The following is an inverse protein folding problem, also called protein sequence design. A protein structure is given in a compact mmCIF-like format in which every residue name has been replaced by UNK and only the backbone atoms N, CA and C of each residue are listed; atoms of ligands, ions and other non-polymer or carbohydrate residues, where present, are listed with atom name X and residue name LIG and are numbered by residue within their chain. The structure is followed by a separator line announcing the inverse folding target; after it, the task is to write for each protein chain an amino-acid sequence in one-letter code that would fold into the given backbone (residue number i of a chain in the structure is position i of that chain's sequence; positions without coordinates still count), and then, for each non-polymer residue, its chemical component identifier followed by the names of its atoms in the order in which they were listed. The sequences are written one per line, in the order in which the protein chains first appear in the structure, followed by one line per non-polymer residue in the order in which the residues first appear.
data_IF_698983491081
#
_entry.id   IF_698983491081
#
_cell.length_a   1.000
_cell.length_b   1.000
_cell.length_c   1.000
_cell.angle_alpha   90.00
_cell.angle_beta   90.00
_cell.angle_gamma   90.00
#
_symmetry.space_group_name_H-M   'P 1'
#
loop_
_entity.id
_entity.type
_entity.pdbx_description
1 polymer ?
#
# COMPACT_ATOMS: atom_id res chain seq x y z
N UNK A 1 6.69 -5.41 -0.54
CA UNK A 1 6.44 -5.48 1.03
C UNK A 1 5.43 -6.14 0.87
N UNK A 2 4.77 -6.84 2.12
CA UNK A 2 3.81 -7.54 2.13
C UNK A 2 3.94 -9.38 1.75
N UNK A 3 3.18 -9.87 1.39
CA UNK A 3 3.08 -11.36 1.18
C UNK A 3 3.91 -11.80 0.32
N UNK A 4 4.61 -12.45 0.06
CA UNK A 4 6.06 -13.07 -0.82
C UNK A 4 5.24 -13.92 -2.14
N UNK A 5 5.41 -13.81 -3.10
CA UNK A 5 5.10 -13.72 -4.38
C UNK A 5 3.18 -13.92 -4.69
N UNK A 6 2.50 -13.14 -3.72
CA UNK A 6 1.13 -12.63 -3.67
C UNK A 6 0.43 -12.56 -5.23
N UNK A 7 0.94 -11.34 -5.41
CA UNK A 7 0.77 -11.01 -6.51
C UNK A 7 0.86 -11.87 -7.70
N UNK A 8 2.27 -12.11 -7.98
CA UNK A 8 2.25 -13.62 -9.08
C UNK A 8 1.32 -14.31 -9.40
N UNK A 9 0.86 -14.93 -8.00
CA UNK A 9 -0.34 -16.19 -7.65
C UNK A 9 -1.26 -15.94 -8.06
N UNK A 10 -1.88 -14.53 -7.46
CA UNK A 10 -3.30 -13.64 -7.98
C UNK A 10 -3.48 -13.73 -9.79
N UNK A 11 -2.23 -13.25 -10.27
CA UNK A 11 -2.29 -12.73 -11.91
C UNK A 11 -2.00 -14.29 -12.39
N UNK A 12 -1.59 -15.07 -11.55
CA UNK A 12 -1.58 -16.47 -12.61
C UNK A 12 -3.03 -17.00 -12.39
N UNK A 13 -4.06 -16.84 -11.91
CA UNK A 13 -5.13 -17.19 -12.09
C UNK A 13 -6.07 -16.89 -13.31
N UNK A 14 -5.69 -16.22 -14.10
CA UNK A 14 -5.67 -15.63 -15.33
C UNK A 14 -7.48 -15.13 -15.29
N UNK A 15 -7.76 -14.80 -14.79
CA UNK A 15 -9.23 -14.43 -14.61
C UNK A 15 -10.11 -13.25 -15.03
N UNK A 16 -11.13 -12.71 -14.76
CA UNK A 16 -11.87 -11.92 -15.09
C UNK A 16 -11.72 -10.96 -13.81
N UNK A 17 -11.21 -11.28 -12.80
CA UNK A 17 -11.43 -11.02 -11.51
C UNK A 17 -10.40 -9.37 -10.90
N UNK A 18 -9.44 -9.35 -11.97
CA UNK A 18 -8.92 -8.38 -12.35
C UNK A 18 -9.15 -7.69 -13.35
N UNK A 19 -9.22 -6.05 -13.22
CA UNK A 19 -9.86 -5.12 -14.36
C UNK A 19 -9.15 -3.88 -14.27
N UNK A 20 -8.96 -3.36 -15.56
CA UNK A 20 -8.56 -1.71 -15.88
C UNK A 20 -9.64 -1.22 -15.52
N UNK A 21 -9.96 0.03 -14.91
CA UNK A 21 -11.74 0.34 -14.80
C UNK A 21 -11.27 2.14 -14.75
N UNK A 22 -12.41 2.81 -15.44
CA UNK A 22 -12.47 4.44 -15.55
C UNK A 22 -12.77 4.51 -14.04
N UNK A 23 -12.47 6.25 -13.83
CA UNK A 23 -13.03 6.38 -12.08
C UNK A 23 -14.52 6.59 -12.38
N UNK A 24 -14.82 7.24 -13.76
CA UNK A 24 -16.56 7.94 -13.45
C UNK A 24 -17.46 6.59 -13.05
N UNK A 25 -17.09 5.31 -13.39
CA UNK A 25 -17.64 4.10 -12.58
C UNK A 25 -18.07 4.20 -11.25
N UNK A 26 -17.06 4.70 -10.07
CA UNK A 26 -16.99 4.74 -9.36
C UNK A 26 -17.56 6.69 -8.26
N UNK A 27 -18.37 7.37 -9.60
CA UNK A 27 -18.97 7.90 -8.75
C UNK A 27 -19.41 8.18 -7.61
N UNK A 28 -19.66 8.88 -6.87
CA UNK A 28 -20.55 9.17 -5.39
C UNK A 28 -19.61 7.53 -4.68
N UNK A 29 -18.48 7.19 -4.99
CA UNK A 29 -18.19 6.12 -4.22
C UNK A 29 -17.57 7.01 -3.00
N UNK A 30 -17.40 6.38 -1.84
CA UNK A 30 -15.96 6.72 -0.60
C UNK A 30 -14.99 5.50 -0.84
N UNK A 31 -14.25 5.88 -0.77
CA UNK A 31 -12.69 5.52 -1.24
C UNK A 31 -11.74 5.56 -0.11
N UNK A 32 -11.25 4.39 0.28
CA UNK A 32 -9.75 4.43 1.47
C UNK A 32 -8.94 4.89 0.76
N UNK A 33 -7.51 5.15 0.93
CA UNK A 33 -6.62 5.65 0.66
C UNK A 33 -5.24 5.87 1.07
N UNK A 34 -4.33 4.89 0.83
CA UNK A 34 -3.32 4.42 2.17
C UNK A 34 -2.45 5.50 0.90
N UNK A 35 -1.65 6.77 1.52
CA UNK A 35 -1.32 7.99 0.60
C UNK A 35 0.13 7.72 0.87
N UNK A 36 0.32 6.42 1.26
CA UNK A 36 2.44 6.26 1.72
C UNK A 36 3.13 6.14 0.65
N UNK A 37 2.41 5.45 -0.30
CA UNK A 37 3.44 5.26 -1.75
C UNK A 37 3.34 6.02 -2.73
N UNK A 38 2.10 7.14 -2.51
CA UNK A 38 1.65 7.99 -3.17
C UNK A 38 2.63 9.32 -2.70
N UNK A 39 2.85 9.45 -1.37
CA UNK A 39 4.22 10.67 -1.35
C UNK A 39 5.64 10.07 -1.70
N UNK A 40 6.04 9.17 -1.74
CA UNK A 40 7.04 8.64 -1.93
C UNK A 40 7.26 9.03 -3.05
N UNK A 41 5.86 8.29 -4.00
CA UNK A 41 5.72 8.39 -5.74
C UNK A 41 6.17 9.68 -6.70
N UNK A 42 4.96 10.48 -5.70
CA UNK A 42 5.28 12.25 -6.16
C UNK A 42 6.21 12.91 -5.67
N UNK A 43 7.05 12.74 -4.49
CA UNK A 43 8.29 13.15 -4.21
C UNK A 43 9.36 12.89 -5.44
N UNK A 44 9.83 11.91 -5.85
CA UNK A 44 10.51 10.89 -6.35
C UNK A 44 10.45 12.05 -7.83
N UNK A 45 9.29 12.13 -8.46
CA UNK A 45 8.92 12.69 -9.54
C UNK A 45 9.39 14.48 -9.33
N UNK A 46 9.88 15.45 -8.33
CA UNK A 46 10.04 16.09 -8.13
C UNK A 46 8.38 16.82 -7.96
N UNK A 47 7.63 16.81 -7.90
CA UNK A 47 6.30 17.24 -8.31
C UNK A 47 5.27 16.97 -7.48
N UNK A 48 5.23 16.99 -5.94
CA UNK A 48 4.87 16.10 -4.90
C UNK A 48 3.23 17.34 -4.56
N UNK A 49 3.45 18.26 -4.54
CA UNK A 49 1.75 18.93 -4.27
C UNK A 49 1.24 19.15 -5.43
N UNK A 50 1.84 19.14 -6.54
CA UNK A 50 0.84 19.55 -8.31
C UNK A 50 0.38 18.16 -8.10
N UNK A 51 1.05 17.05 -8.03
CA UNK A 51 0.67 15.54 -8.03
C UNK A 51 -0.49 15.50 -7.30
N UNK A 52 -0.13 15.73 -5.57
CA UNK A 52 -1.34 15.18 -5.02
C UNK A 52 -2.63 16.27 -4.71
N UNK A 53 -2.74 17.39 -5.38
CA UNK A 53 -3.66 18.18 -5.96
C UNK A 53 -4.23 17.33 -7.34
N UNK A 54 -3.75 17.16 -8.28
CA UNK A 54 -4.02 16.61 -9.21
C UNK A 54 -4.74 15.63 -8.80
N UNK A 55 -4.66 14.71 -7.92
CA UNK A 55 -4.98 13.43 -7.46
C UNK A 55 -6.38 14.11 -6.78
N UNK A 56 -6.19 14.81 -5.76
CA UNK A 56 -7.57 14.96 -5.26
C UNK A 56 -8.62 15.78 -6.02
N UNK A 57 -8.31 16.50 -7.35
CA UNK A 57 -9.08 17.28 -8.39
C UNK A 57 -9.72 16.06 -8.91
N UNK A 58 -8.98 15.06 -9.36
CA UNK A 58 -9.64 13.93 -10.11
C UNK A 58 -10.67 13.18 -9.33
N UNK A 59 -10.52 13.08 -8.04
CA UNK A 59 -11.25 12.31 -6.85
C UNK A 59 -12.83 13.33 -7.34
N UNK A 60 -12.60 14.31 -6.77
CA UNK A 60 -13.89 15.60 -7.06
C UNK A 60 -14.33 16.02 -7.98
N UNK A 61 -13.47 15.81 -9.25
CA UNK A 61 -14.39 16.17 -10.57
C UNK A 61 -14.91 14.57 -11.13
N UNK A 62 -15.21 13.75 -10.33
CA UNK A 62 -15.43 12.23 -10.78
C UNK A 62 -16.96 11.77 -9.56
N UNK A 63 -16.93 13.06 -8.21
CA UNK A 63 -17.46 12.79 -7.42
C UNK A 63 -17.54 11.76 -6.60
N UNK A 64 -16.24 11.42 -6.41
CA UNK A 64 -15.17 10.14 -5.66
C UNK A 64 -15.37 11.10 -3.93
N UNK A 65 -15.45 10.44 -2.87
CA UNK A 65 -15.25 10.31 -1.56
C UNK A 65 -14.06 10.05 -0.98
N UNK A 66 -12.60 10.59 -1.34
CA UNK A 66 -11.88 10.00 -0.78
C UNK A 66 -11.41 10.37 1.17
N UNK A 67 -10.77 8.94 1.36
CA UNK A 67 -10.36 8.54 2.94
C UNK A 67 -9.00 9.26 2.65
N UNK A 68 -8.22 10.14 2.55
CA UNK A 68 -6.52 9.52 2.95
C UNK A 68 -6.32 8.97 4.58
N UNK A 69 -5.42 8.23 4.52
CA UNK A 69 -5.25 7.71 5.54
C UNK A 69 -3.32 7.55 5.57
N UNK A 70 -2.80 8.57 6.32
CA UNK A 70 -1.39 8.71 6.67
C UNK A 70 -1.34 7.22 7.92
N UNK A 71 -0.07 7.14 7.72
CA UNK A 71 0.51 6.14 8.63
C UNK A 71 1.22 6.52 10.09
N UNK A 72 0.89 5.83 11.05
CA UNK A 72 1.42 6.01 12.57
C UNK A 72 2.57 5.84 12.99
N UNK A 73 2.91 5.54 13.79
CA UNK A 73 4.00 4.81 14.44
C UNK A 73 4.47 3.45 14.06
N UNK A 74 5.54 3.15 13.56
CA UNK A 74 5.75 1.35 13.01
C UNK A 74 5.78 0.54 14.04
N UNK A 75 5.26 -1.07 14.08
CA UNK A 75 5.41 -1.53 15.38
C UNK A 75 6.87 -2.58 15.54
N UNK A 76 7.38 -2.50 16.60
CA UNK A 76 8.43 -2.84 16.86
C UNK A 76 9.21 -4.41 15.92
N UNK A 77 7.96 -5.13 15.49
CA UNK A 77 8.48 -6.19 14.42
C UNK A 77 9.03 -5.50 13.06
N UNK A 78 8.52 -4.52 12.72
CA UNK A 78 9.12 -4.11 11.31
C UNK A 78 10.32 -3.21 11.56
N UNK A 79 11.51 -3.76 12.72
CA UNK A 79 12.51 -3.04 13.22
C UNK A 79 13.48 -3.52 11.90
N UNK A 80 13.29 -4.53 11.45
CA UNK A 80 14.63 -4.88 10.31
C UNK A 80 14.26 -4.62 9.38
N UNK A 81 13.18 -4.63 8.61
CA UNK A 81 12.56 -4.35 7.44
C UNK A 81 13.12 -2.57 7.32
N UNK A 82 12.95 -1.99 8.93
CA UNK A 82 13.55 -0.69 8.75
C UNK A 82 14.95 -0.87 8.38
N UNK A 83 15.65 -1.31 9.24
CA UNK A 83 16.72 -0.89 9.42
C UNK A 83 17.44 -1.40 8.14
N UNK A 84 17.02 -2.47 6.92
CA UNK A 84 17.51 -2.79 5.83
C UNK A 84 17.71 -1.94 5.11
N UNK A 85 16.38 -0.88 4.72
CA UNK A 85 15.43 0.27 4.04
C UNK A 85 16.74 1.25 4.74
N UNK A 86 16.98 1.55 5.87
CA UNK A 86 18.37 2.42 6.18
C UNK A 86 19.46 2.25 5.87
N UNK A 87 20.24 1.12 5.21
CA UNK A 87 21.15 0.81 5.30
C UNK A 87 21.53 0.96 3.41
N UNK A 88 20.36 0.36 3.26
CA UNK A 88 20.28 0.66 1.40
C UNK A 88 20.21 2.19 1.10
N UNK A 89 19.90 2.75 1.76
CA UNK A 89 19.28 3.97 1.38
C UNK A 89 21.11 5.24 1.43
N UNK A 90 21.44 4.31 2.76
CA UNK A 90 23.07 5.39 3.12
C UNK A 90 24.14 4.70 1.97
N UNK A 91 23.85 3.37 1.48
CA UNK A 91 24.63 3.07 0.87
C UNK A 91 24.15 3.62 -0.69
N UNK A 92 23.36 3.89 -1.47
CA UNK A 92 22.77 4.43 -2.71
C UNK A 92 23.32 5.97 -2.28
N UNK A 93 23.05 6.87 -1.39
CA UNK A 93 23.77 8.30 -0.76
C UNK A 93 25.22 8.25 -1.30
N UNK A 94 25.89 7.59 -0.57
CA UNK A 94 27.11 7.84 -0.37
C UNK A 94 28.12 7.44 -2.10
N UNK A 95 27.09 6.21 -2.99
CA UNK A 95 27.54 5.99 -4.04
C UNK A 95 27.17 7.62 -4.85
N UNK A 96 26.15 7.67 -4.82
CA UNK A 96 25.72 8.66 -5.58
C UNK A 96 26.57 10.05 -5.26
N UNK A 97 27.03 10.39 -3.99
CA UNK A 97 28.04 11.95 -4.19
C UNK A 97 29.47 11.27 -4.39
N UNK A 98 30.45 9.67 -4.31
CA UNK A 98 31.30 9.82 -5.13
C UNK A 98 31.03 9.95 -6.64
N UNK A 99 29.66 9.55 -7.72
CA UNK A 99 29.24 9.71 -8.88
C UNK A 99 29.56 10.80 -9.07
N UNK A 100 28.92 11.90 -8.37
CA UNK A 100 28.28 13.62 -8.49
C UNK A 100 29.82 13.83 -8.48
N UNK A 101 30.90 13.74 -7.46
CA UNK A 101 32.21 13.89 -7.95
C UNK A 101 32.89 13.81 -8.77
N UNK A 102 32.77 12.73 -9.51
CA UNK A 102 33.96 12.18 -10.09
C UNK A 102 33.07 12.68 -11.53
N UNK A 103 31.65 13.37 -11.40
CA UNK A 103 30.74 13.72 -13.01
C UNK A 103 31.87 14.58 -13.93
N UNK A 104 32.38 15.62 -13.43
CA UNK A 104 33.27 15.96 -14.35
C UNK A 104 34.83 15.16 -15.40
N UNK A 105 35.03 14.44 -14.82
CA UNK A 105 36.40 13.14 -15.68
C UNK A 105 35.31 12.12 -16.59
N UNK A 106 33.98 12.25 -16.52
CA UNK A 106 33.11 11.65 -17.93
C UNK A 106 33.09 13.03 -19.16
N UNK A 107 32.97 12.12 -20.43
CA UNK A 107 32.56 12.38 -21.39
C UNK A 107 31.90 11.91 -22.45
N UNK A 108 31.15 12.32 -23.11
CA UNK A 108 30.46 11.84 -24.14
C UNK A 108 29.45 10.45 -23.37
N UNK A 109 29.54 9.37 -23.85
CA UNK A 109 28.41 8.61 -23.12
C UNK A 109 28.39 7.86 -22.39
N UNK A 110 29.87 7.87 -21.85
CA UNK A 110 30.04 7.46 -20.34
C UNK A 110 29.44 8.16 -19.25
N UNK A 111 29.18 9.92 -19.93
CA UNK A 111 28.60 10.51 -18.88
C UNK A 111 27.18 10.42 -18.84
N UNK A 112 26.21 10.33 -20.06
CA UNK A 112 25.01 9.74 -20.44
C UNK A 112 24.44 8.45 -19.12
N UNK A 113 25.29 7.54 -19.49
CA UNK A 113 25.18 6.82 -18.41
C UNK A 113 25.21 6.71 -17.21
N UNK A 114 26.46 7.31 -16.25
CA UNK A 114 26.71 7.89 -15.03
C UNK A 114 25.13 8.88 -14.70
N UNK A 115 25.01 9.65 -15.52
CA UNK A 115 23.67 10.51 -15.08
C UNK A 115 22.09 9.79 -15.42
N UNK A 116 22.09 8.65 -15.73
CA UNK A 116 21.24 7.63 -15.82
C UNK A 116 21.52 7.00 -14.30
N UNK A 117 22.41 6.07 -14.04
CA UNK A 117 22.61 5.48 -12.65
C UNK A 117 22.78 6.61 -11.78
N UNK A 118 22.80 8.16 -11.60
CA UNK A 118 22.96 9.11 -10.75
C UNK A 118 21.24 9.13 -10.60
N UNK A 119 20.41 9.05 -11.09
CA UNK A 119 18.78 9.60 -11.47
C UNK A 119 18.50 8.34 -10.58
N UNK A 120 18.90 6.95 -11.00
CA UNK A 120 18.72 5.79 -10.09
C UNK A 120 18.79 5.22 -9.18
N UNK A 121 20.24 6.01 -8.62
CA UNK A 121 20.70 6.02 -6.94
C UNK A 121 19.76 7.13 -6.31
N UNK A 122 19.65 8.30 -7.01
CA UNK A 122 18.55 9.07 -6.78
C UNK A 122 17.52 9.28 -5.61
N UNK A 123 16.99 8.29 -6.89
CA UNK A 123 15.50 7.53 -6.28
C UNK A 123 15.35 6.50 -5.28
N UNK A 124 16.56 5.82 -5.09
CA UNK A 124 16.65 4.99 -3.95
C UNK A 124 16.84 5.86 -2.27
N UNK A 125 17.26 6.72 -2.58
CA UNK A 125 17.51 7.52 -1.17
C UNK A 125 16.74 8.48 -0.87
N UNK A 126 15.55 8.94 -1.64
CA UNK A 126 14.76 9.75 -1.07
C UNK A 126 13.57 9.37 -0.33
N UNK A 127 13.30 10.52 0.67
CA UNK A 127 12.95 10.57 2.13
C UNK A 127 11.64 11.22 2.35
N UNK A 128 10.53 10.92 2.40
CA UNK A 128 9.59 11.87 2.65
C UNK A 128 10.21 12.40 4.34
N UNK A 129 10.03 13.74 4.46
CA UNK A 129 10.03 14.47 6.07
C UNK A 129 8.64 15.10 6.22
N UNK A 130 9.07 15.15 7.75
CA UNK A 130 7.62 15.59 8.20
C UNK A 130 7.25 17.26 7.63
N UNK A 131 7.64 17.90 6.74
CA UNK A 131 7.47 18.99 6.36
C UNK A 131 6.74 18.81 4.69
N UNK A 132 7.24 17.61 4.48
CA UNK A 132 6.50 17.22 3.27
C UNK A 132 4.89 16.70 3.21
N UNK A 133 4.64 15.82 4.77
CA UNK A 133 3.30 15.48 5.58
C UNK A 133 2.80 16.40 5.50
N UNK A 134 3.83 17.53 6.53
CA UNK A 134 2.93 18.85 7.02
C UNK A 134 2.29 19.81 5.49
N UNK A 135 2.72 20.16 4.67
CA UNK A 135 2.28 20.49 3.23
C UNK A 135 1.16 20.13 2.57
N UNK A 136 1.25 18.61 2.59
CA UNK A 136 0.34 17.93 1.99
C UNK A 136 -1.08 18.07 3.15
N UNK A 137 -0.82 17.89 4.07
CA UNK A 137 -2.28 17.75 5.01
C UNK A 137 -2.76 19.53 4.92
N UNK A 138 -2.03 20.60 4.72
CA UNK A 138 -2.36 21.97 4.93
C UNK A 138 -3.08 22.17 2.96
N UNK A 139 -2.44 21.18 2.05
CA UNK A 139 -2.62 20.83 0.93
C UNK A 139 -4.60 20.35 1.15
N UNK A 140 -4.91 19.28 1.84
CA UNK A 140 -5.74 18.39 2.21
C UNK A 140 -7.04 19.65 2.78
N UNK A 141 -6.36 20.24 3.68
CA UNK A 141 -7.57 21.15 4.74
C UNK A 141 -8.01 22.31 3.85
N UNK A 142 -7.13 22.85 3.07
CA UNK A 142 -8.01 24.12 2.02
C UNK A 142 -8.47 23.42 0.94
N UNK A 143 -8.33 22.32 0.37
CA UNK A 143 -9.05 21.68 -1.00
C UNK A 143 -10.38 21.10 -0.22
N UNK A 144 -10.35 20.60 1.33
CA UNK A 144 -11.58 19.97 1.50
C UNK A 144 -11.58 18.99 1.19
N UNK A 145 -10.83 18.49 1.45
CA UNK A 145 -10.37 16.86 1.51
C UNK A 145 -9.91 16.15 3.09
N UNK A 146 -10.71 15.00 2.81
CA UNK A 146 -10.91 14.46 4.52
C UNK A 146 -9.35 13.49 4.63
N UNK A 147 -8.86 13.46 5.79
CA UNK A 147 -7.41 12.73 5.95
C UNK A 147 -8.00 11.91 7.47
N UNK A 148 -6.96 11.11 7.95
CA UNK A 148 -7.09 10.50 8.87
C UNK A 148 -4.97 10.24 8.95
N UNK A 149 -5.00 9.91 10.49
CA UNK A 149 -3.31 8.95 10.63
C UNK A 149 -4.14 8.16 11.60
N UNK A 150 -3.58 6.97 11.13
CA UNK A 150 -3.86 5.84 11.78
C UNK A 150 -2.71 5.67 12.90
N UNK A 151 -3.42 5.25 13.66
CA UNK A 151 -2.03 4.62 14.78
C UNK A 151 -0.74 3.97 14.68
N UNK A 152 -0.96 2.93 13.80
CA UNK A 152 0.27 2.37 13.32
C UNK A 152 0.25 2.23 12.14
N UNK A 153 -0.42 1.49 10.78
CA UNK A 153 -0.08 1.64 9.63
C UNK A 153 -1.42 1.84 9.07
N UNK A 154 -1.68 2.47 7.85
CA UNK A 154 -2.35 3.06 6.88
C UNK A 154 -3.63 1.72 6.76
N UNK A 155 -2.71 0.79 5.88
CA UNK A 155 -3.92 -0.94 5.51
C UNK A 155 -4.37 -1.59 6.31
N UNK A 156 -4.33 -1.53 8.10
CA UNK A 156 -5.06 -2.09 9.09
C UNK A 156 -6.12 -1.10 9.18
N UNK A 157 -6.32 0.17 9.18
CA UNK A 157 -7.32 1.09 9.15
C UNK A 157 -7.93 1.06 8.03
N UNK A 158 -7.11 0.70 6.52
CA UNK A 158 -7.89 0.58 5.93
C UNK A 158 -8.79 -0.28 5.35
N UNK A 159 -8.30 -1.99 5.70
CA UNK A 159 -8.75 -2.95 5.95
C UNK A 159 -10.37 -2.86 7.13
N UNK A 160 -9.56 -2.89 8.33
CA UNK A 160 -11.12 -2.54 8.54
C UNK A 160 -12.19 -1.34 8.60
N UNK A 161 -11.70 -0.03 7.49
CA UNK A 161 -12.98 0.41 7.51
C UNK A 161 -13.88 -0.18 5.56
N UNK A 162 -13.17 -1.41 5.53
CA UNK A 162 -13.41 -2.32 4.23
C UNK A 162 -15.09 -2.22 3.75
N UNK A 163 -16.18 -2.30 4.71
CA UNK A 163 -17.73 -2.66 5.21
C UNK A 163 -18.08 -0.94 5.02
N UNK A 164 -17.35 -0.11 5.74
CA UNK A 164 -17.79 1.06 5.40
C UNK A 164 -17.71 2.21 4.02
N UNK A 165 -16.96 1.79 3.34
CA UNK A 165 -16.20 2.19 1.46
C UNK A 165 -16.29 1.10 0.65
N UNK A 166 -16.39 1.77 -0.42
CA UNK A 166 -16.83 1.06 -1.76
C UNK A 166 -15.37 -0.01 -2.32
N UNK A 167 -14.14 0.53 -1.70
CA UNK A 167 -12.89 0.06 -2.44
C UNK A 167 -11.53 0.79 -1.32
N UNK A 168 -11.01 0.17 -1.45
CA UNK A 168 -9.38 0.41 -0.96
C UNK A 168 -8.25 0.56 -1.80
N UNK A 169 -7.81 2.05 -2.13
CA UNK A 169 -6.76 2.23 -2.82
C UNK A 169 -5.13 2.11 -2.35
N UNK A 170 -4.82 0.87 -2.77
CA UNK A 170 -3.02 0.67 -1.78
C UNK A 170 -2.07 -0.12 -3.18
N UNK A 171 -1.25 0.05 -2.91
CA UNK A 171 -0.24 -1.00 -3.56
C UNK A 171 0.28 -1.72 -2.86
N UNK A 172 -0.35 -2.06 -1.05
CA UNK A 172 0.22 -2.90 -0.56
C UNK A 172 -0.95 -4.12 -0.76
N UNK A 173 -0.86 -5.28 -0.88
CA UNK A 173 -1.20 -6.91 -0.97
C UNK A 173 -1.22 -6.95 -0.06
N UNK A 174 -0.96 -6.96 1.15
CA UNK A 174 -1.79 -7.62 2.75
C UNK A 174 -3.01 -6.87 2.86
N UNK A 175 -3.16 -6.24 2.07
CA UNK A 175 -4.70 -5.31 2.36
C UNK A 175 -6.24 -6.55 1.74
N UNK A 176 -5.21 -7.45 0.88
CA UNK A 176 -6.00 -8.78 0.72
C UNK A 176 -6.18 -9.43 1.91
N UNK A 177 -4.77 -10.03 2.86
CA UNK A 177 -5.59 -10.53 4.27
C UNK A 177 -6.30 -9.72 5.08
N UNK A 178 -5.79 -8.29 5.02
CA UNK A 178 -7.37 -7.91 6.05
C UNK A 178 -9.10 -8.09 5.49
N UNK A 179 -8.74 -9.03 4.52
CA UNK A 179 -10.05 -9.32 3.71
C UNK A 179 -11.26 -8.02 2.92
N UNK A 180 -10.14 -7.05 2.18
CA UNK A 180 -10.94 -6.38 1.83
C UNK A 180 -11.32 -6.50 0.18
N UNK A 181 -12.73 -6.18 0.06
CA UNK A 181 -13.50 -6.56 -0.64
C UNK A 181 -13.02 -5.79 -2.25
N UNK A 182 -12.53 -4.69 -2.00
CA UNK A 182 -12.28 -4.44 -3.74
C UNK A 182 -10.97 -3.35 -3.25
N UNK A 183 -10.19 -4.02 -3.91
CA UNK A 183 -8.40 -3.33 -3.65
C UNK A 183 -8.37 -2.41 -4.89
N UNK A 184 -8.58 -1.60 -5.06
CA UNK A 184 -7.60 -0.35 -6.45
C UNK A 184 -6.44 -0.62 -6.53
N UNK A 185 -5.43 -0.61 -7.68
CA UNK A 185 -4.24 -0.33 -7.63
C UNK A 185 -4.04 0.43 -8.95
N UNK A 186 -2.72 0.91 -8.99
CA UNK A 186 -2.60 0.76 -10.73
C UNK A 186 -2.53 2.43 -10.85
N UNK A 187 -3.49 3.38 -9.89
CA UNK A 187 -3.87 4.33 -9.88
C UNK A 187 -3.09 5.71 -11.14
N UNK A 188 -3.87 5.98 -11.95
CA UNK A 188 -3.31 6.53 -13.57
C UNK A 188 -4.07 8.31 -13.22
N UNK A 189 -2.89 9.04 -13.01
CA UNK A 189 -3.19 10.60 -13.01
C UNK A 189 -3.71 10.97 -14.37
N UNK A 190 -2.98 10.23 -15.45
CA UNK A 190 -3.38 10.65 -17.11
C UNK A 190 -4.30 10.35 -17.87
N UNK A 191 -4.57 8.69 -17.18
CA UNK A 191 -5.45 8.09 -17.82
C UNK A 191 -6.97 8.08 -16.95
N UNK A 192 -6.82 8.47 -15.81
CA UNK A 192 -8.30 8.57 -14.75
C UNK A 192 -8.66 7.06 -14.32
N UNK A 193 -7.41 6.26 -14.44
CA UNK A 193 -7.97 4.67 -14.35
C UNK A 193 -7.78 4.10 -13.10
N UNK A 194 -7.91 2.94 -12.75
CA UNK A 194 -7.01 2.10 -11.50
C UNK A 194 -7.78 0.87 -12.06
N UNK A 195 -6.75 -0.46 -11.55
CA UNK A 195 -6.77 -1.59 -12.04
C UNK A 195 -7.55 -2.40 -10.68
N UNK A 196 -9.12 -2.64 -10.51
CA UNK A 196 -9.49 -3.18 -9.69
C UNK A 196 -9.06 -4.98 -9.44
N UNK A 197 -9.15 -5.00 -8.42
CA UNK A 197 -9.06 -6.11 -7.93
C UNK A 197 -10.15 -6.75 -6.73
N UNK A 198 -11.38 -8.23 -7.73
CA UNK A 198 -12.55 -7.88 -6.86
C UNK A 198 -12.55 -9.52 -5.74
N UNK A 199 -11.90 -9.45 -4.87
CA UNK A 199 -11.90 -10.50 -3.70
C UNK A 199 -12.30 -11.58 -3.62
N UNK A 200 -13.83 -11.58 -3.78
CA UNK A 200 -15.17 -12.47 -3.62
C UNK A 200 -14.91 -13.09 -4.91
N UNK A 201 -14.84 -12.59 -5.97
CA UNK A 201 -14.20 -13.35 -7.59
C UNK A 201 -13.07 -14.08 -7.75
N UNK A 202 -12.09 -13.40 -7.04
CA UNK A 202 -10.41 -14.43 -6.54
C UNK A 202 -10.78 -15.62 -5.48
N UNK A 203 -11.80 -15.02 -4.39
CA UNK A 203 -12.17 -16.34 -3.39
C UNK A 203 -12.48 -17.32 -4.03
N UNK A 204 -13.86 -17.14 -4.71
CA UNK A 204 -14.52 -17.71 -5.83
C UNK A 204 -14.07 -19.03 -6.83
N UNK A 205 -13.20 -18.20 -7.18
CA UNK A 205 -12.24 -19.00 -8.28
C UNK A 205 -10.83 -20.55 -7.83
N UNK A 206 -10.79 -19.88 -6.17
CA UNK A 206 -9.73 -20.90 -5.90
C UNK A 206 -10.52 -21.35 -4.67
N UNK A 207 -12.01 -21.77 -4.91
CA UNK A 207 -12.39 -22.37 -4.30
C UNK A 207 -12.33 -22.04 -2.48
N UNK A 208 -12.01 -21.20 -1.89
CA UNK A 208 -11.42 -20.71 -0.71
C UNK A 208 -12.90 -19.90 0.27
N UNK A 209 -12.85 -20.05 1.08
CA UNK A 209 -13.30 -18.81 2.30
C UNK A 209 -12.54 -17.71 2.19
N UNK A 210 -12.52 -16.94 3.10
CA UNK A 210 -11.93 -15.84 3.15
C UNK A 210 -10.98 -16.15 4.50
N UNK A 211 -11.37 -16.84 5.63
CA UNK A 211 -10.55 -17.48 6.63
C UNK A 211 -9.47 -18.50 5.96
N UNK A 212 -9.56 -19.22 5.10
CA UNK A 212 -8.45 -20.58 4.28
C UNK A 212 -7.81 -19.37 3.56
N UNK A 213 -7.76 -18.33 2.86
CA UNK A 213 -7.21 -17.80 2.39
C UNK A 213 -6.52 -16.65 3.36
N UNK A 214 -6.77 -16.22 4.22
CA UNK A 214 -5.85 -15.54 5.42
C UNK A 214 -5.13 -16.67 5.70
N UNK A 215 -5.30 -18.07 6.39
CA UNK A 215 -4.18 -18.48 6.74
C UNK A 215 -2.75 -19.00 5.54
N UNK A 216 -3.77 -19.16 4.62
CA UNK A 216 -2.85 -19.43 3.29
C UNK A 216 -1.82 -18.07 3.32
N UNK A 217 -2.06 -16.69 3.30
CA UNK A 217 -1.56 -15.32 3.29
C UNK A 217 -0.28 -15.66 4.73
N UNK A 218 -0.83 -16.09 5.57
CA UNK A 218 0.12 -15.99 7.10
C UNK A 218 1.11 -17.34 6.95
N UNK A 219 1.16 -18.53 6.16
CA UNK A 219 1.54 -19.38 5.76
C UNK A 219 2.52 -18.91 4.99
N UNK A 220 2.67 -17.79 4.09
CA UNK A 220 3.70 -17.28 3.17
C UNK A 220 4.43 -16.07 4.03
N UNK A 221 5.53 -16.42 3.56
CA UNK A 221 6.61 -15.44 4.06
C UNK A 221 6.17 -13.66 3.69
N UNK A 222 5.77 -13.06 4.92
CA UNK A 222 5.01 -11.98 4.96
C UNK A 222 6.25 -10.74 6.07
N UNK A 223 5.78 -9.58 5.64
CA UNK A 223 6.22 -8.85 6.77
C UNK A 223 6.65 -8.99 8.24
N UNK A 224 5.90 -9.83 8.45
CA UNK A 224 5.92 -10.16 10.53
C UNK A 224 6.93 -11.59 10.47
N UNK A 225 6.97 -12.62 9.44
CA UNK A 225 7.41 -13.91 9.27
C UNK A 225 7.81 -14.08 7.80
N UNK A 226 9.61 -13.90 8.22
CA UNK A 226 10.32 -14.95 6.79
C UNK A 226 10.29 -16.48 6.83
N UNK A 227 10.29 -16.75 5.54
CA UNK A 227 9.92 -17.90 5.30
C UNK A 227 10.53 -19.04 4.37
N UNK A 228 10.95 -19.69 4.23
CA UNK A 228 11.56 -20.28 2.80
C UNK A 228 10.98 -21.07 1.56
N UNK A 229 9.71 -21.02 2.20
CA UNK A 229 8.25 -21.17 1.50
C UNK A 229 7.50 -20.05 0.82
N UNK A 230 7.24 -20.29 -0.27
CA UNK A 230 6.25 -19.11 -0.79
C UNK A 230 4.49 -19.37 -0.99
N UNK A 231 4.10 -18.75 -1.58
CA UNK A 231 2.28 -18.84 -1.38
C UNK A 231 1.99 -20.21 -2.07
N UNK A 232 2.42 -20.54 -3.28
CA UNK A 232 2.65 -21.60 -4.21
C UNK A 232 2.52 -23.08 -3.74
N UNK A 233 3.58 -23.39 -2.63
CA UNK A 233 4.37 -24.15 -1.89
C UNK A 233 3.20 -24.24 -0.86
N UNK A 234 2.96 -23.55 -0.20
CA UNK A 234 1.18 -23.95 0.43
C UNK A 234 -0.31 -23.55 0.11
N UNK A 235 0.03 -23.21 -1.02
CA UNK A 235 -1.59 -23.49 -2.36
C UNK A 235 -1.23 -25.08 -2.20
N UNK A 236 -0.34 -25.99 -2.88
CA UNK A 236 -0.45 -26.92 -3.18
C UNK A 236 -0.86 -28.02 -2.08
N UNK A 237 -0.41 -27.88 -1.02
CA UNK A 237 -0.67 -28.16 0.41
C UNK A 237 -2.07 -28.12 0.68
N UNK A 238 -2.37 -26.93 0.73
CA UNK A 238 -4.03 -26.70 1.00
C UNK A 238 -4.88 -27.68 -0.05
N UNK A 239 -4.25 -27.90 -1.32
CA UNK A 239 -5.81 -28.40 -2.10
C UNK A 239 -5.34 -30.24 -1.73
N UNK A 240 -4.14 -30.09 -1.08
CA UNK A 240 -4.07 -31.62 -0.36
C UNK A 240 -5.16 -31.95 0.91
N UNK A 241 -4.92 -30.40 1.81
CA UNK A 241 -5.90 -30.53 3.10
C UNK A 241 -7.23 -30.39 2.43
N UNK A 242 -7.39 -29.80 1.47
CA UNK A 242 -9.41 -30.05 1.38
C UNK A 242 -9.33 -31.43 0.43
N UNK A 243 -8.65 -32.17 0.86
CA UNK A 243 -9.64 -33.87 0.34
C UNK A 243 -9.18 -34.75 1.84
N UNK A 244 -9.44 -33.81 3.09
CA UNK A 244 -9.07 -34.42 4.08
C UNK A 244 -10.43 -33.78 4.70
N UNK A 245 -10.97 -34.45 6.15
CA UNK A 245 -12.25 -34.45 7.06
C UNK A 245 -11.69 -33.36 7.96
N UNK A 246 -10.03 -32.62 8.09
CA UNK A 246 -9.82 -31.97 9.30
C UNK A 246 -10.28 -30.47 8.99
N UNK A 247 -10.72 -30.00 10.19
CA UNK A 247 -10.77 -28.56 10.42
C UNK A 247 -9.81 -27.87 10.79
N UNK A 248 -9.47 -26.62 10.18
CA UNK A 248 -8.17 -25.76 10.02
C UNK A 248 -7.21 -26.12 9.19
N UNK A 249 -6.49 -24.91 8.33
CA UNK A 249 -5.28 -25.78 7.35
C UNK A 249 -4.24 -25.29 8.24
N UNK A 250 -3.70 -24.49 9.44
CA UNK A 250 -2.96 -24.46 10.16
C UNK A 250 -2.56 -25.15 10.96
N UNK A 251 -3.77 -26.21 11.96
CA UNK A 251 -3.99 -27.29 12.78
C UNK A 251 -3.33 -28.43 11.58
N UNK A 252 -3.80 -28.16 10.67
CA UNK A 252 -3.77 -29.54 9.70
C UNK A 252 -1.80 -29.70 9.35
N UNK A 253 -1.65 -28.39 9.05
CA UNK A 253 -0.12 -28.45 9.45
C UNK A 253 0.64 -28.72 10.20
N UNK A 254 0.19 -28.33 11.17
CA UNK A 254 0.76 -28.52 12.77
C UNK A 254 1.21 -30.44 12.95
N UNK A 255 -0.37 -30.72 12.79
CA UNK A 255 -0.63 -32.34 12.70
C UNK A 255 0.12 -32.74 11.71
N UNK A 256 0.49 -32.53 10.67
CA UNK A 256 1.08 -33.29 9.45
C UNK A 256 2.86 -32.97 9.48
N UNK A 257 3.25 -32.24 10.43
CA UNK A 257 4.95 -31.35 11.08
C UNK A 257 5.07 -30.86 10.05
N UNK A 258 4.41 -30.13 8.88
CA UNK A 258 4.90 -29.01 7.84
C UNK A 258 5.42 -28.02 8.43
N UNK A 259 5.09 -27.54 10.21
CA UNK A 259 5.38 -26.23 10.94
C UNK A 259 5.85 -26.92 12.27
N UNK A 260 6.27 -25.90 12.67
CA UNK A 260 6.32 -26.44 14.19
C UNK A 260 5.56 -25.66 14.79
N UNK A 261 5.83 -26.19 16.54
CA UNK A 261 4.59 -25.49 17.35
C UNK A 261 4.96 -24.37 17.77
N UNK A 262 6.17 -23.72 17.27
CA UNK A 262 6.74 -22.20 17.98
C UNK A 262 5.98 -21.50 16.51
N UNK A 263 6.52 -21.59 15.28
CA UNK A 263 5.90 -21.35 13.96
C UNK A 263 3.80 -21.30 14.31
N UNK A 264 4.07 -22.63 14.90
CA UNK A 264 2.09 -22.48 14.93
C UNK A 264 1.57 -21.21 15.38
N UNK A 265 1.97 -20.51 16.64
CA UNK A 265 1.65 -19.46 17.57
C UNK A 265 1.99 -18.22 16.85
N UNK A 266 3.19 -18.02 16.35
CA UNK A 266 3.63 -16.80 15.74
C UNK A 266 2.70 -16.66 14.23
N UNK A 267 2.03 -17.63 13.48
CA UNK A 267 1.38 -17.65 12.28
C UNK A 267 -0.03 -17.28 12.86
N UNK A 268 -0.33 -18.00 14.35
CA UNK A 268 -1.74 -17.75 14.70
C UNK A 268 -1.99 -16.07 14.96
N UNK A 269 -0.95 -15.76 16.05
CA UNK A 269 -0.50 -13.85 16.20
C UNK A 269 -0.91 -12.88 15.12
N UNK A 270 -0.29 -13.68 14.16
CA UNK A 270 -0.23 -12.39 12.48
C UNK A 270 -1.91 -13.14 12.20
N UNK A 271 -2.98 -14.10 12.09
CA UNK A 271 -4.04 -14.06 11.68
C UNK A 271 -4.92 -13.36 12.39
N UNK A 272 -5.18 -13.36 13.84
CA UNK A 272 -5.93 -12.85 14.64
C UNK A 272 -5.00 -11.30 14.81
N UNK A 273 -4.41 -10.40 14.07
CA UNK A 273 -3.80 -9.19 13.69
C UNK A 273 -4.91 -9.01 12.47
N UNK A 274 -4.54 -9.77 11.17
CA UNK A 274 -5.47 -9.62 10.06
C UNK A 274 -6.75 -9.65 9.91
N UNK A 275 -7.42 -10.17 11.24
CA UNK A 275 -8.94 -10.26 11.77
C UNK A 275 -9.30 -9.65 12.69
N UNK A 276 -8.50 -8.62 13.47
CA UNK A 276 -8.63 -7.65 14.21
C UNK A 276 -8.87 -8.18 15.51
N UNK A 277 -8.80 -9.52 15.96
CA UNK A 277 -8.90 -9.57 17.10
C UNK A 277 -8.04 -8.79 18.04
N UNK A 278 -6.88 -9.10 18.50
CA UNK A 278 -5.87 -8.56 19.24
C UNK A 278 -5.78 -7.29 18.93
N UNK A 279 -6.11 -6.08 17.67
CA UNK A 279 -6.02 -4.78 17.86
C UNK A 279 -7.43 -4.51 17.53
N UNK A 280 -7.48 -3.23 18.54
CA UNK A 280 -8.99 -2.06 17.57
C UNK A 280 -8.06 -1.37 16.71
N UNK A 281 -7.90 -1.16 15.44
CA UNK A 281 -7.48 0.05 14.52
C UNK A 281 -7.70 0.70 14.52
N UNK A 282 -8.91 1.26 15.42
CA UNK A 282 -9.88 2.75 15.43
C UNK A 282 -9.39 3.17 17.00
N UNK A 283 -8.48 2.76 17.61
CA UNK A 283 -8.44 3.05 19.21
C UNK A 283 -7.39 4.40 18.85
N UNK A 284 -8.28 5.46 19.49
CA UNK A 284 -7.75 7.08 19.45
C UNK A 284 -8.10 7.92 18.03
N UNK A 285 -8.93 6.73 17.28
CA UNK A 285 -9.20 7.62 15.94
C UNK A 285 -10.80 7.99 16.08
N UNK A 286 -10.75 9.43 15.74
CA UNK A 286 -11.92 10.49 15.96
C UNK A 286 -12.79 10.04 14.67
N UNK A 287 -14.08 9.75 15.18
CA UNK A 287 -15.51 9.57 14.25
C UNK A 287 -14.81 11.02 13.16
N UNK A 288 -14.99 10.36 11.40
CA UNK A 288 -14.81 11.29 10.79
C UNK A 288 -15.24 10.72 9.62
N UNK A 289 -16.95 11.93 9.38
CA UNK A 289 -17.38 11.71 8.00
C UNK A 289 -16.34 11.61 7.03
N UNK A 290 -16.99 10.52 5.82
CA UNK A 290 -16.31 10.81 4.20
C UNK A 290 -16.76 11.55 3.72
N UNK A 291 -16.61 12.79 3.57
CA UNK A 291 -16.90 13.49 2.21
C UNK A 291 -15.99 14.61 1.73
N UNK A 292 -16.55 15.27 0.73
CA UNK A 292 -15.63 16.41 0.19
C UNK A 292 -16.22 17.60 0.70
N UNK A 293 -15.60 18.07 1.30
CA UNK A 293 -15.70 19.20 2.70
C UNK A 293 -15.58 20.95 0.83
N UNK A 294 -15.75 21.87 1.65
CA UNK A 294 -15.96 23.39 1.02
C UNK A 294 -14.73 23.30 0.89
N UNK A 295 -14.04 23.80 0.03
CA UNK A 295 -12.84 24.13 -0.85
C UNK A 295 -12.71 25.79 -0.38
N UNK A 296 -11.58 25.59 0.84
CA UNK A 296 -10.75 27.27 1.00
C UNK A 296 -10.10 28.08 0.08
N UNK A 297 -10.51 28.41 -1.13
CA UNK A 297 -9.93 29.33 -2.36
C UNK A 297 -8.75 29.59 -1.66
N UNK A 298 -8.41 31.08 -0.75
CA UNK A 298 -7.59 31.92 -0.41
C UNK A 298 -6.38 31.22 0.40
N UNK A 299 -6.49 30.07 0.88
CA UNK A 299 -5.98 28.75 1.42
C UNK A 299 -4.91 28.13 0.53
N UNK A 300 -5.93 27.54 -0.36
CA UNK A 300 -5.23 26.84 -1.06
C UNK A 300 -4.48 27.63 -2.06
N UNK A 301 -5.15 28.94 -2.76
CA UNK A 301 -3.72 29.75 -3.59
C UNK A 301 -2.27 30.08 -2.59
N UNK A 302 -2.49 30.07 -1.66
CA UNK A 302 -1.28 30.01 -0.96
C UNK A 302 -0.43 29.22 -0.80
N UNK A 303 -0.80 27.89 -0.40
CA UNK A 303 -0.36 26.96 -0.51
C UNK A 303 0.21 26.57 -1.97
N UNK A 304 -0.27 26.90 -2.84
CA UNK A 304 0.33 25.99 -4.22
C UNK A 304 0.66 27.65 -4.81
N UNK A 305 0.90 28.50 -4.35
CA UNK A 305 1.87 30.00 -4.43
C UNK A 305 3.25 28.66 -4.16
N UNK A 306 3.43 28.31 -3.37
CA UNK A 306 4.65 27.75 -2.48
C UNK A 306 5.19 26.58 -3.41
N UNK A 307 4.48 25.80 -4.41
CA UNK A 307 4.35 24.88 -4.93
C UNK A 307 4.66 25.41 -6.53
N UNK A 308 4.67 27.06 -6.81
CA UNK A 308 5.13 27.72 -8.09
C UNK A 308 3.80 27.91 -8.71
N UNK A 309 2.43 27.75 -8.41
CA UNK A 309 1.84 27.83 -9.08
C UNK A 309 1.02 29.22 -9.52
N UNK A 310 1.01 29.84 -10.85
CA UNK A 310 0.71 31.20 -10.63
C UNK A 310 -1.30 31.52 -11.25
N UNK A 311 -1.47 32.14 -9.88
CA UNK A 311 -3.15 32.65 -10.43
C UNK A 311 -3.11 33.59 -11.57
N UNK A 312 -3.96 34.03 -12.50
CA UNK A 312 -4.34 35.10 -13.28
C UNK A 312 -4.84 36.23 -12.36
#
# INVERSE_FOLDING_TARGET
MGIHLLQTFITSLNDRSIKERHLREFSNKKITIDISIYLYRFKEMGNLLENMYLMCSIFRYYNIHPLFIFDGKHLKNKNQTIQKRKENRKQAQTTFIELKRKLHTFTGNDRINIEVKMDELRKQFITVTKDDIKNVKELFESYGITYITATHEADELCGALNKEVHACLTEDTDIMAYGCKRIFRYFSLMKHTVVVYNMDLILNNLNMTLSDFQELCVCSGNDYISSDKNIFYYYDLYRLYKRTTQTGFLEWLLQKRYISLQDYHKRREIYDLYTFKTTDPFKGIRYTLIKNKYIKKDKLMCVLKKAGFIFP
#
